data_IF_814484152058
#
_entry.id   IF_814484152058
#
_cell.length_a   1.000
_cell.length_b   1.000
_cell.length_c   1.000
_cell.angle_alpha   90.00
_cell.angle_beta   90.00
_cell.angle_gamma   90.00
#
_symmetry.space_group_name_H-M   'P 1'
#
loop_
_entity.id
_entity.type
_entity.pdbx_description
1 polymer ?
#
# COMPACT_ATOMS: atom_id res chain seq x y z
N UNK A 1 109.69 66.34 -51.21
CA UNK A 1 108.56 66.37 -51.05
C UNK A 1 107.35 65.30 -51.16
N UNK A 2 108.11 64.94 -52.74
CA UNK A 2 107.40 63.61 -53.33
C UNK A 2 107.72 62.11 -52.10
N UNK A 3 108.52 61.98 -52.01
CA UNK A 3 108.86 60.64 -50.91
C UNK A 3 108.10 60.66 -49.90
N UNK A 4 107.57 62.20 -48.94
CA UNK A 4 106.87 61.82 -47.93
C UNK A 4 105.23 61.66 -48.23
N UNK A 5 104.71 62.29 -49.23
CA UNK A 5 103.71 61.53 -49.88
C UNK A 5 103.58 60.36 -50.62
N UNK A 6 104.54 59.59 -50.97
CA UNK A 6 104.59 58.32 -51.12
C UNK A 6 104.44 57.18 -50.18
N UNK A 7 105.22 57.65 -49.16
CA UNK A 7 105.27 57.28 -47.70
C UNK A 7 103.72 57.20 -46.53
N UNK A 8 103.38 58.77 -46.93
CA UNK A 8 101.71 59.00 -46.52
C UNK A 8 101.13 57.74 -47.22
N UNK A 9 100.86 58.13 -48.68
CA UNK A 9 100.14 57.30 -49.49
C UNK A 9 100.13 55.62 -48.69
N UNK A 10 101.38 55.29 -48.77
CA UNK A 10 101.47 53.73 -48.50
C UNK A 10 101.52 53.34 -47.23
N UNK A 11 101.28 54.87 -46.11
CA UNK A 11 100.75 54.44 -44.83
C UNK A 11 99.26 54.16 -44.69
N UNK A 12 98.36 55.07 -45.71
CA UNK A 12 96.96 55.00 -45.71
C UNK A 12 96.46 54.15 -46.44
N UNK A 13 97.22 53.45 -47.35
CA UNK A 13 96.69 52.18 -48.05
C UNK A 13 96.83 50.65 -47.00
N UNK A 14 97.99 51.09 -46.29
CA UNK A 14 98.54 49.58 -45.20
C UNK A 14 97.19 49.93 -44.19
N UNK A 15 96.95 51.58 -43.74
CA UNK A 15 95.72 51.00 -42.54
C UNK A 15 94.61 51.24 -43.12
N UNK A 16 93.86 51.26 -44.91
CA UNK A 16 92.92 51.03 -45.26
C UNK A 16 92.95 49.50 -45.16
N UNK A 17 93.95 48.19 -45.64
CA UNK A 17 93.52 47.17 -45.81
C UNK A 17 93.38 46.76 -44.31
N UNK A 18 94.16 47.38 -43.28
CA UNK A 18 93.70 46.27 -42.13
C UNK A 18 92.30 46.77 -41.78
N UNK A 19 91.68 47.96 -41.91
CA UNK A 19 90.59 48.60 -41.75
C UNK A 19 89.78 47.28 -42.65
N UNK A 20 89.80 46.81 -43.71
CA UNK A 20 89.42 46.26 -44.12
C UNK A 20 89.17 44.36 -44.13
N UNK A 21 90.15 44.18 -43.56
CA UNK A 21 90.49 42.59 -42.24
C UNK A 21 89.87 43.42 -41.43
N UNK A 22 89.51 44.15 -40.61
CA UNK A 22 89.07 44.40 -39.44
C UNK A 22 87.05 44.66 -39.49
N UNK A 23 87.10 44.82 -40.81
CA UNK A 23 85.83 44.81 -40.67
C UNK A 23 85.23 43.60 -41.71
N UNK A 24 85.80 42.45 -42.49
CA UNK A 24 85.54 41.19 -42.68
C UNK A 24 85.48 40.59 -41.43
N UNK A 25 86.79 40.54 -40.70
CA UNK A 25 86.34 39.79 -38.99
C UNK A 25 84.70 39.96 -38.40
N UNK A 26 84.66 41.37 -38.51
CA UNK A 26 83.65 41.82 -37.64
C UNK A 26 82.73 41.31 -38.31
N UNK A 27 81.89 41.10 -40.09
CA UNK A 27 81.36 40.66 -40.65
C UNK A 27 81.33 39.08 -40.32
N UNK A 28 82.28 38.88 -40.48
CA UNK A 28 81.94 36.93 -40.04
C UNK A 28 81.78 36.87 -38.49
N UNK A 29 82.64 37.66 -37.65
CA UNK A 29 81.67 37.83 -36.10
C UNK A 29 80.26 37.57 -35.87
N UNK A 30 79.65 38.95 -37.06
CA UNK A 30 78.15 39.52 -36.47
C UNK A 30 77.27 38.13 -37.51
N UNK A 31 77.88 37.60 -38.59
CA UNK A 31 76.71 36.47 -39.03
C UNK A 31 76.51 35.20 -38.15
N UNK A 32 78.03 34.94 -37.62
CA UNK A 32 78.11 34.08 -36.87
C UNK A 32 77.72 34.00 -34.82
N UNK A 33 77.01 35.24 -35.12
CA UNK A 33 76.65 35.41 -33.49
C UNK A 33 75.25 35.38 -34.00
N UNK A 34 74.12 35.82 -35.45
CA UNK A 34 73.01 35.99 -35.93
C UNK A 34 72.34 34.12 -35.89
N UNK A 35 73.90 33.59 -36.14
CA UNK A 35 73.33 32.16 -36.83
C UNK A 35 73.68 31.52 -35.12
N UNK A 36 73.73 31.74 -34.23
CA UNK A 36 74.12 31.03 -32.89
C UNK A 36 72.48 31.41 -32.27
N UNK A 37 72.70 32.58 -32.29
CA UNK A 37 71.22 33.02 -31.95
C UNK A 37 70.35 32.73 -32.49
N UNK A 38 69.86 32.72 -33.98
CA UNK A 38 68.76 31.91 -34.29
C UNK A 38 68.20 30.92 -34.13
N UNK A 39 69.85 29.49 -33.81
CA UNK A 39 69.76 28.35 -33.54
C UNK A 39 69.24 28.23 -32.16
N UNK A 40 70.04 29.06 -31.05
CA UNK A 40 68.84 29.22 -29.64
C UNK A 40 67.72 29.46 -29.73
N UNK A 41 67.39 30.21 -30.35
CA UNK A 41 65.83 30.71 -30.55
C UNK A 41 64.85 29.67 -31.08
N UNK A 42 65.58 28.58 -32.22
CA UNK A 42 64.55 27.81 -32.33
C UNK A 42 64.81 26.88 -31.94
N UNK A 43 65.77 26.72 -30.98
CA UNK A 43 65.81 25.33 -30.02
C UNK A 43 65.11 25.94 -28.47
N UNK A 44 64.91 26.22 -28.51
CA UNK A 44 64.01 27.20 -27.55
C UNK A 44 62.63 27.09 -27.67
N UNK A 45 62.16 27.79 -28.72
CA UNK A 45 60.77 27.73 -29.44
C UNK A 45 60.30 26.24 -29.71
N UNK A 46 61.02 25.04 -30.00
CA UNK A 46 60.83 23.95 -30.08
C UNK A 46 60.73 23.29 -28.43
N UNK A 47 61.52 23.43 -27.68
CA UNK A 47 61.10 23.17 -26.06
C UNK A 47 60.18 23.77 -25.43
N UNK A 48 59.46 25.28 -25.77
CA UNK A 48 58.65 25.89 -25.72
C UNK A 48 57.14 25.28 -25.61
N UNK A 49 57.35 24.92 -27.02
CA UNK A 49 56.25 23.85 -27.95
C UNK A 49 55.79 22.48 -27.56
N UNK A 50 57.00 21.73 -26.91
CA UNK A 50 56.55 20.59 -26.72
C UNK A 50 56.24 21.04 -25.27
N UNK A 51 56.96 21.95 -24.38
CA UNK A 51 56.39 22.03 -23.01
C UNK A 51 54.51 22.15 -23.24
N UNK A 52 54.16 23.42 -23.98
CA UNK A 52 52.78 23.51 -24.27
C UNK A 52 51.95 22.42 -24.42
N UNK A 53 52.36 21.40 -25.47
CA UNK A 53 51.87 19.80 -25.78
C UNK A 53 51.67 18.97 -24.83
N UNK A 54 52.66 19.24 -23.90
CA UNK A 54 52.19 18.18 -22.35
C UNK A 54 51.60 19.00 -21.72
N UNK A 55 51.61 20.23 -21.08
CA UNK A 55 50.79 20.92 -20.41
C UNK A 55 49.22 20.71 -21.05
N UNK A 56 48.88 20.92 -22.62
CA UNK A 56 47.21 20.85 -22.77
C UNK A 56 47.16 18.78 -22.49
N UNK A 57 47.93 18.19 -22.81
CA UNK A 57 48.21 16.37 -22.81
C UNK A 57 47.60 16.17 -21.29
N UNK A 58 48.28 16.92 -20.34
CA UNK A 58 47.78 16.77 -18.91
C UNK A 58 47.08 17.10 -18.76
N UNK A 59 46.57 18.54 -19.11
CA UNK A 59 45.22 19.32 -19.08
C UNK A 59 43.63 18.52 -19.39
N UNK A 60 44.14 17.74 -20.55
CA UNK A 60 42.76 16.72 -21.03
C UNK A 60 42.68 15.88 -20.29
N UNK A 61 43.85 14.88 -19.74
CA UNK A 61 43.95 13.87 -18.91
C UNK A 61 42.87 14.31 -17.62
N UNK A 62 43.46 15.51 -16.92
CA UNK A 62 42.93 16.22 -16.08
C UNK A 62 41.21 16.35 -15.87
N UNK A 63 40.90 16.90 -16.63
CA UNK A 63 39.18 16.93 -17.31
C UNK A 63 38.81 15.77 -17.87
N UNK A 64 39.34 14.54 -18.49
CA UNK A 64 38.68 13.47 -18.04
C UNK A 64 38.84 12.78 -16.58
N UNK A 65 39.72 12.68 -16.31
CA UNK A 65 39.73 12.07 -14.41
C UNK A 65 38.75 12.93 -13.60
N UNK A 66 38.76 14.00 -14.05
CA UNK A 66 37.32 15.06 -12.90
C UNK A 66 36.16 14.38 -13.64
N UNK A 67 35.92 14.06 -15.01
CA UNK A 67 34.70 13.24 -15.82
C UNK A 67 34.09 11.95 -14.84
N UNK A 68 35.30 11.89 -14.96
CA UNK A 68 35.49 9.87 -14.28
C UNK A 68 34.83 10.44 -13.03
N UNK A 69 35.80 10.76 -12.32
CA UNK A 69 34.97 11.17 -10.94
C UNK A 69 33.81 11.47 -10.46
N UNK A 70 33.19 12.84 -11.18
CA UNK A 70 31.85 12.95 -11.14
C UNK A 70 31.00 11.91 -11.61
N UNK A 71 31.12 10.81 -12.38
CA UNK A 71 30.32 10.11 -12.79
C UNK A 71 30.56 8.68 -11.29
N UNK A 72 31.86 8.56 -11.18
CA UNK A 72 31.55 7.54 -9.37
C UNK A 72 31.18 8.16 -8.28
N UNK A 73 30.63 9.70 -8.24
CA UNK A 73 30.21 10.10 -6.97
C UNK A 73 29.23 10.33 -7.63
N UNK A 74 28.28 10.58 -8.66
CA UNK A 74 26.94 10.27 -9.16
C UNK A 74 25.99 8.30 -8.62
N UNK A 75 27.19 7.50 -9.18
CA UNK A 75 27.03 6.23 -9.02
C UNK A 75 26.70 5.81 -7.54
N UNK A 76 27.92 6.26 -6.80
CA UNK A 76 28.30 5.95 -5.30
C UNK A 76 26.58 6.87 -4.22
N UNK A 77 26.27 8.34 -4.97
CA UNK A 77 25.21 8.81 -4.48
C UNK A 77 23.52 7.69 -4.30
N UNK A 78 23.61 7.27 -6.08
CA UNK A 78 22.29 6.38 -5.93
C UNK A 78 22.72 5.10 -5.00
N UNK A 79 23.84 4.74 -5.05
CA UNK A 79 23.93 3.04 -4.57
C UNK A 79 23.35 3.55 -3.23
N UNK A 80 23.72 4.70 -2.63
CA UNK A 80 23.54 4.87 -1.00
C UNK A 80 21.86 4.79 -0.93
N UNK A 81 21.34 6.20 -1.56
CA UNK A 81 19.83 6.48 -2.06
C UNK A 81 18.83 4.45 -2.22
N UNK A 82 19.77 3.99 -3.19
CA UNK A 82 18.63 2.80 -3.09
C UNK A 82 19.30 2.21 -1.71
N UNK A 83 20.18 2.06 -1.18
CA UNK A 83 20.68 1.14 -0.24
C UNK A 83 19.40 1.78 1.11
N UNK A 84 19.54 3.01 1.27
CA UNK A 84 18.14 3.29 2.24
C UNK A 84 16.54 2.95 1.99
N UNK A 85 16.73 3.00 0.88
CA UNK A 85 14.72 2.03 0.33
C UNK A 85 15.11 1.19 0.54
N UNK A 86 16.17 0.43 0.50
CA UNK A 86 15.75 -1.64 0.56
C UNK A 86 15.60 -1.69 2.01
N UNK A 87 16.59 -0.79 2.60
CA UNK A 87 16.60 -0.88 4.05
C UNK A 87 15.10 -0.66 4.80
N UNK A 88 14.43 1.00 4.32
CA UNK A 88 13.12 0.97 4.48
C UNK A 88 12.29 -0.08 4.23
N UNK A 89 12.40 -0.42 2.89
CA UNK A 89 11.29 -1.69 2.36
C UNK A 89 11.53 -2.94 3.08
N UNK A 90 12.12 -3.29 3.12
CA UNK A 90 13.10 -4.22 4.11
C UNK A 90 12.12 -4.71 5.50
N UNK A 91 12.17 -3.31 6.05
CA UNK A 91 11.61 -3.06 7.44
C UNK A 91 10.22 -3.32 7.46
N UNK A 92 10.03 -2.73 6.61
CA UNK A 92 8.15 -2.88 6.32
C UNK A 92 7.94 -4.07 6.58
N UNK A 93 8.52 -4.77 5.24
CA UNK A 93 7.77 -5.99 4.82
C UNK A 93 8.22 -6.86 6.43
N UNK A 94 9.08 -6.87 7.27
CA UNK A 94 9.48 -7.84 8.24
C UNK A 94 8.30 -7.32 9.52
N UNK A 95 8.36 -6.03 9.38
CA UNK A 95 6.70 -5.75 10.50
C UNK A 95 5.72 -6.11 9.85
N UNK A 96 5.30 -6.22 8.63
CA UNK A 96 4.02 -6.75 8.22
C UNK A 96 4.52 -8.65 8.59
N UNK A 97 5.20 -9.23 8.39
CA UNK A 97 5.29 -10.46 8.35
C UNK A 97 5.16 -10.76 10.07
N UNK A 98 5.59 -10.13 10.63
CA UNK A 98 5.97 -10.05 12.27
C UNK A 98 3.98 -10.02 12.68
N UNK A 99 3.25 -9.35 12.60
CA UNK A 99 1.55 -8.85 12.53
C UNK A 99 1.28 -10.20 11.86
N UNK A 100 1.49 -10.57 11.02
CA UNK A 100 0.97 -11.30 10.02
C UNK A 100 0.95 -12.92 10.98
N UNK A 101 2.12 -13.66 11.40
CA UNK A 101 2.56 -14.13 12.26
C UNK A 101 1.93 -14.14 13.57
N UNK A 102 1.37 -12.77 14.21
CA UNK A 102 0.98 -13.08 15.50
C UNK A 102 -0.93 -12.95 15.19
N UNK A 103 -0.96 -12.67 14.12
CA UNK A 103 -2.97 -12.90 13.67
C UNK A 103 -2.97 -14.23 13.71
N UNK A 104 -1.79 -14.78 12.48
CA UNK A 104 -2.03 -16.38 12.51
C UNK A 104 -2.08 -17.20 14.24
N UNK A 105 -1.44 -17.29 15.00
CA UNK A 105 -1.17 -17.26 16.34
C UNK A 105 -2.51 -17.12 16.93
N UNK A 106 -3.24 -15.91 16.83
CA UNK A 106 -4.22 -15.81 17.30
C UNK A 106 -5.37 -16.46 16.95
N UNK A 107 -5.50 -16.43 15.46
CA UNK A 107 -6.87 -17.45 14.64
C UNK A 107 -6.43 -19.10 15.05
N UNK A 108 -5.15 -19.70 15.44
CA UNK A 108 -4.99 -20.60 15.68
C UNK A 108 -5.43 -21.24 17.08
N UNK A 109 -5.23 -20.00 17.90
CA UNK A 109 -5.75 -19.82 19.27
C UNK A 109 -7.74 -20.13 19.30
N UNK A 110 -8.27 -19.42 18.22
CA UNK A 110 -9.81 -19.30 18.17
C UNK A 110 -10.16 -20.33 17.40
N UNK A 111 -9.05 -21.53 16.69
CA UNK A 111 -9.51 -22.51 15.59
C UNK A 111 -9.51 -23.82 16.86
N UNK A 112 -8.69 -23.61 17.82
CA UNK A 112 -8.66 -24.64 18.72
C UNK A 112 -9.20 -24.64 19.45
N UNK A 113 -10.07 -23.63 20.08
CA UNK A 113 -11.17 -23.29 21.02
C UNK A 113 -12.60 -23.50 20.83
N UNK A 114 -12.82 -23.57 19.56
CA UNK A 114 -14.05 -23.36 18.63
C UNK A 114 -13.96 -25.36 18.06
N UNK A 115 -12.68 -25.50 17.88
CA UNK A 115 -12.85 -27.30 18.24
C UNK A 115 -13.31 -27.64 19.50
N UNK A 116 -12.35 -27.52 20.78
CA UNK A 116 -12.76 -27.97 21.97
C UNK A 116 -14.58 -28.18 21.92
N UNK A 117 -14.63 -26.64 21.67
CA UNK A 117 -16.06 -26.54 21.88
C UNK A 117 -16.78 -26.90 21.04
N UNK A 118 -16.79 -27.75 20.02
CA UNK A 118 -17.83 -28.99 18.82
C UNK A 118 -17.10 -29.84 19.29
N UNK A 119 -16.25 -30.44 19.86
CA UNK A 119 -16.09 -31.55 20.55
C UNK A 119 -17.03 -31.84 21.93
N UNK A 120 -17.01 -31.04 23.00
CA UNK A 120 -17.74 -30.69 23.60
C UNK A 120 -19.35 -31.16 23.62
N UNK A 121 -20.12 -29.87 22.35
CA UNK A 121 -21.01 -30.06 22.09
C UNK A 121 -21.84 -31.60 21.34
N UNK A 122 -20.73 -32.15 20.79
CA UNK A 122 -20.94 -33.45 20.18
C UNK A 122 -20.74 -34.82 21.22
N UNK A 123 -19.93 -34.45 22.16
CA UNK A 123 -19.77 -35.23 23.86
C UNK A 123 -21.86 -35.24 24.20
N UNK A 124 -21.74 -33.69 24.45
CA UNK A 124 -23.34 -33.60 25.04
C UNK A 124 -24.26 -34.24 24.56
N UNK A 125 -24.31 -33.74 22.79
CA UNK A 125 -25.65 -34.34 22.51
C UNK A 125 -25.25 -36.08 22.28
N UNK A 126 -24.48 -36.89 22.52
CA UNK A 126 -24.24 -38.30 22.03
C UNK A 126 -24.97 -38.87 23.25
N UNK A 127 -24.51 -38.16 24.91
CA UNK A 127 -24.52 -38.54 25.84
C UNK A 127 -26.32 -38.33 26.59
N UNK A 128 -27.15 -37.24 26.21
CA UNK A 128 -28.07 -36.97 25.63
C UNK A 128 -29.21 -37.78 25.02
N UNK A 129 -28.52 -38.07 23.87
CA UNK A 129 -29.15 -39.11 22.94
C UNK A 129 -29.19 -40.53 23.69
N UNK A 130 -28.01 -40.83 24.47
CA UNK A 130 -27.90 -42.28 24.99
C UNK A 130 -28.93 -42.54 26.18
N UNK A 131 -29.30 -41.17 26.92
CA UNK A 131 -30.12 -41.13 28.25
C UNK A 131 -31.65 -40.96 27.42
N UNK A 132 -31.98 -40.82 26.42
CA UNK A 132 -33.13 -40.63 25.89
C UNK A 132 -33.37 -42.24 25.36
N UNK A 133 -32.99 -42.61 24.32
CA UNK A 133 -32.44 -43.87 24.36
C UNK A 133 -32.79 -45.13 25.23
N UNK A 134 -32.01 -44.87 26.49
CA UNK A 134 -31.93 -45.91 27.65
C UNK A 134 -33.54 -45.48 28.51
N UNK A 135 -34.01 -44.12 28.74
CA UNK A 135 -35.33 -44.02 29.26
C UNK A 135 -36.45 -44.82 28.09
N UNK A 136 -36.87 -44.82 26.92
CA UNK A 136 -37.20 -45.30 25.87
C UNK A 136 -37.22 -46.97 26.30
N UNK A 137 -36.20 -47.64 25.80
CA UNK A 137 -35.86 -48.66 26.08
C UNK A 137 -36.79 -48.91 27.65
N UNK A 138 -36.51 -48.48 28.49
CA UNK A 138 -36.96 -48.87 29.58
C UNK A 138 -38.21 -48.62 29.70
N UNK A 139 -38.70 -47.51 29.22
CA UNK A 139 -40.37 -47.70 29.19
C UNK A 139 -41.43 -48.22 28.47
N UNK A 140 -40.36 -49.20 27.16
CA UNK A 140 -41.24 -50.42 26.11
C UNK A 140 -40.87 -52.24 27.06
N UNK A 141 -39.32 -52.09 27.58
CA UNK A 141 -39.42 -52.74 29.20
C UNK A 141 -40.79 -53.11 29.57
N UNK A 142 -41.05 -52.03 30.17
CA UNK A 142 -42.27 -51.81 31.47
C UNK A 142 -43.55 -52.37 30.66
N UNK A 143 -43.64 -51.60 29.74
CA UNK A 143 -44.82 -51.96 28.78
C UNK A 143 -44.90 -53.29 28.14
N UNK A 144 -43.68 -54.10 28.37
CA UNK A 144 -43.54 -55.30 27.63
C UNK A 144 -44.00 -56.27 28.91
N UNK A 145 -43.32 -56.17 30.22
CA UNK A 145 -43.50 -56.85 31.55
C UNK A 145 -45.42 -56.92 31.38
N UNK A 146 -45.70 -55.68 31.67
CA UNK A 146 -47.01 -55.59 31.79
C UNK A 146 -47.89 -55.91 30.97
N UNK A 147 -47.70 -56.12 29.73
CA UNK A 147 -48.66 -56.59 28.62
C UNK A 147 -48.13 -58.20 28.90
N UNK A 148 -47.22 -58.85 29.39
CA UNK A 148 -47.39 -60.03 29.68
C UNK A 148 -47.58 -60.75 30.99
N UNK A 149 -47.46 -59.78 31.82
CA UNK A 149 -48.49 -60.18 32.84
C UNK A 149 -50.32 -60.28 32.49
N UNK A 150 -50.76 -59.45 32.04
CA UNK A 150 -51.73 -59.22 31.34
C UNK A 150 -52.38 -61.02 30.57
N UNK A 151 -51.56 -60.83 29.57
CA UNK A 151 -51.87 -61.85 28.57
C UNK A 151 -51.89 -63.35 29.62
N UNK A 152 -51.16 -63.65 30.49
CA UNK A 152 -50.58 -64.49 32.09
C UNK A 152 -51.90 -64.65 32.40
N UNK A 153 -52.39 -63.70 33.28
CA UNK A 153 -54.12 -63.73 33.58
C UNK A 153 -55.25 -63.53 32.83
N UNK A 154 -55.14 -63.10 31.76
CA UNK A 154 -55.89 -63.32 30.49
C UNK A 154 -56.38 -65.01 30.42
N UNK A 155 -54.58 -65.42 30.05
CA UNK A 155 -54.88 -67.03 29.66
C UNK A 155 -55.29 -67.52 30.78
N UNK A 156 -55.13 -66.94 32.28
CA UNK A 156 -55.81 -67.97 33.37
C UNK A 156 -57.59 -67.69 33.67
N UNK A 157 -57.77 -66.82 33.33
CA UNK A 157 -58.89 -66.50 33.25
C UNK A 157 -60.08 -67.08 31.87
N UNK A 158 -59.35 -67.10 30.77
CA UNK A 158 -59.63 -68.15 29.65
C UNK A 158 -60.19 -69.34 30.27
N UNK A 159 -59.02 -70.11 30.88
CA UNK A 159 -59.16 -71.45 31.74
C UNK A 159 -60.09 -71.83 33.22
N UNK A 160 -60.09 -70.50 33.62
CA UNK A 160 -61.44 -70.60 34.67
C UNK A 160 -62.71 -70.12 34.31
N UNK A 161 -62.99 -69.38 33.32
CA UNK A 161 -63.91 -69.60 32.09
C UNK A 161 -64.48 -70.65 31.59
N UNK A 162 -63.83 -71.14 31.07
CA UNK A 162 -63.77 -72.75 30.47
C UNK A 162 -64.17 -73.67 31.55
N UNK A 163 -63.91 -73.19 32.98
CA UNK A 163 -64.23 -74.15 34.06
C UNK A 163 -65.16 -73.88 35.26
N UNK A 164 -65.69 -72.58 34.93
CA UNK A 164 -66.84 -71.75 35.46
C UNK A 164 -68.07 -71.36 34.67
N UNK A 165 -68.38 -71.61 33.32
CA UNK A 165 -69.34 -71.02 32.78
C UNK A 165 -69.90 -72.08 32.09
N UNK A 166 -70.33 -73.42 32.34
CA UNK A 166 -71.37 -74.11 31.46
C UNK A 166 -72.74 -73.43 31.58
N UNK A 167 -73.77 -73.30 30.69
CA UNK A 167 -74.58 -72.48 29.98
C UNK A 167 -76.08 -73.06 31.65
N UNK A 168 -76.15 -71.52 31.89
CA UNK A 168 -78.24 -71.51 32.25
C UNK A 168 -78.07 -71.97 34.25
N UNK A 169 -78.36 -71.67 35.31
CA UNK A 169 -79.26 -71.09 35.93
C UNK A 169 -79.54 -70.18 36.81
N UNK A 170 -80.62 -69.37 37.24
CA UNK A 170 -80.77 -68.66 38.23
C UNK A 170 -81.38 -69.40 40.15
N UNK A 171 -81.78 -69.14 40.89
CA UNK A 171 -81.33 -67.64 41.44
C UNK A 171 -81.42 -68.14 43.01
N UNK A 172 -81.74 -67.57 44.12
CA UNK A 172 -82.44 -67.79 45.62
C UNK A 172 -80.89 -67.34 46.63
N UNK A 173 -80.95 -66.55 47.67
CA UNK A 173 -82.18 -65.66 48.67
C UNK A 173 -81.01 -65.17 50.04
N UNK A 174 -82.04 -63.79 50.37
CA UNK A 174 -82.36 -63.88 51.58
C UNK A 174 -81.18 -63.68 52.72
N UNK A 175 -81.12 -63.22 53.85
CA UNK A 175 -81.54 -61.81 54.84
C UNK A 175 -81.20 -61.39 55.83
N UNK A 176 -81.41 -60.50 56.65
CA UNK A 176 -81.42 -60.14 57.83
C UNK A 176 -80.86 -59.09 58.42
N UNK A 177 -81.47 -58.66 59.05
CA UNK A 177 -81.89 -56.98 60.19
C UNK A 177 -81.84 -57.49 61.78
N UNK A 178 -82.13 -56.20 62.32
CA UNK A 178 -82.44 -55.90 63.66
C UNK A 178 -81.19 -56.72 65.32
N UNK A 179 -81.19 -55.56 66.61
CA UNK A 179 -81.89 -54.85 66.94
C UNK A 179 -81.35 -55.43 68.53
N UNK A 180 -81.29 -54.32 69.20
CA UNK A 180 -81.66 -53.89 70.81
C UNK A 180 -81.00 -54.50 71.65
N UNK A 181 -80.78 -54.67 73.10
CA UNK A 181 -80.86 -53.49 73.77
C UNK A 181 -79.71 -53.75 75.27
N UNK A 182 -79.37 -52.99 75.91
CA UNK A 182 -79.68 -52.19 77.21
C UNK A 182 -78.98 -52.93 78.43
N UNK A 183 -78.51 -52.04 78.88
CA UNK A 183 -78.40 -51.67 80.89
C UNK A 183 -77.45 -51.10 81.26
N UNK A 184 -78.26 -50.27 82.29
CA UNK A 184 -77.17 -49.85 83.15
C UNK A 184 -76.60 -49.78 84.54
N UNK A 185 -75.58 -49.20 84.68
CA UNK A 185 -75.45 -49.22 85.83
C UNK A 185 -74.41 -47.64 86.25
N UNK A 186 -75.01 -47.32 87.72
CA UNK A 186 -75.02 -45.67 88.07
C UNK A 186 -73.65 -45.66 89.13
N UNK A 187 -73.08 -44.36 88.97
CA UNK A 187 -72.29 -43.81 90.53
C UNK A 187 -70.59 -43.86 90.23
N UNK A 188 -70.45 -42.88 89.84
CA UNK A 188 -68.82 -41.96 89.93
C UNK A 188 -69.02 -40.55 89.85
N UNK A 189 -69.63 -39.88 90.87
CA UNK A 189 -69.84 -38.37 91.03
C UNK A 189 -68.87 -37.71 91.47
N UNK A 190 -67.58 -37.46 90.99
CA UNK A 190 -67.20 -36.27 91.29
C UNK A 190 -66.27 -35.56 90.43
N UNK A 191 -65.52 -36.38 89.28
CA UNK A 191 -64.59 -36.14 88.10
C UNK A 191 -65.77 -35.71 86.34
N UNK A 192 -66.65 -36.56 86.55
CA UNK A 192 -67.77 -36.36 85.95
C UNK A 192 -68.65 -35.19 85.53
N UNK A 193 -68.99 -35.08 86.46
CA UNK A 193 -69.48 -33.20 86.91
C UNK A 193 -68.78 -32.37 86.85
N UNK A 194 -67.47 -31.72 86.68
CA UNK A 194 -66.69 -31.27 86.32
C UNK A 194 -66.58 -30.82 85.30
N UNK A 195 -66.58 -32.37 84.17
CA UNK A 195 -65.92 -32.36 82.81
C UNK A 195 -66.85 -32.05 82.08
N UNK A 196 -68.54 -32.72 82.89
CA UNK A 196 -69.87 -31.70 82.36
C UNK A 196 -70.05 -30.53 82.46
N UNK A 197 -69.96 -29.67 83.32
CA UNK A 197 -70.05 -28.02 83.89
C UNK A 197 -68.85 -27.82 82.55
N UNK A 198 -67.64 -27.91 82.24
CA UNK A 198 -66.93 -27.14 81.45
C UNK A 198 -67.25 -27.76 79.69
N UNK A 199 -67.79 -28.84 79.93
CA UNK A 199 -68.29 -29.12 78.20
C UNK A 199 -69.62 -28.62 78.36
N UNK A 200 -70.74 -28.20 79.33
CA UNK A 200 -72.05 -27.09 79.21
C UNK A 200 -71.53 -25.76 78.63
N UNK A 201 -70.60 -25.43 79.52
CA UNK A 201 -69.84 -24.25 79.29
C UNK A 201 -69.12 -23.92 77.82
N UNK A 202 -68.45 -25.02 77.12
CA UNK A 202 -67.70 -24.92 75.55
C UNK A 202 -68.64 -25.21 75.01
N UNK A 203 -70.27 -26.05 75.01
CA UNK A 203 -71.64 -26.01 74.15
C UNK A 203 -72.08 -24.62 73.77
N UNK A 204 -72.21 -24.02 75.11
CA UNK A 204 -72.85 -22.47 75.01
C UNK A 204 -72.04 -21.47 74.39
N UNK A 205 -70.60 -21.82 74.50
CA UNK A 205 -69.66 -20.89 73.93
C UNK A 205 -69.77 -20.89 72.12
N UNK A 206 -69.65 -22.07 71.93
CA UNK A 206 -70.05 -22.67 70.17
C UNK A 206 -71.32 -22.70 70.28
N UNK A 207 -72.28 -22.36 70.81
CA UNK A 207 -73.66 -21.96 70.44
C UNK A 207 -74.41 -23.58 69.66
N UNK A 208 -73.72 -24.36 70.40
CA UNK A 208 -74.05 -25.83 69.92
C UNK A 208 -75.00 -26.38 71.12
N UNK A 209 -76.37 -27.34 71.15
CA UNK A 209 -76.89 -27.83 71.86
C UNK A 209 -76.50 -29.48 71.95
N UNK A 210 -75.88 -30.07 71.22
CA UNK A 210 -75.08 -31.22 71.03
C UNK A 210 -73.53 -31.82 71.29
N UNK A 211 -73.47 -32.70 71.94
CA UNK A 211 -71.93 -32.45 72.42
C UNK A 211 -71.20 -32.97 71.44
N UNK A 212 -71.44 -34.19 70.29
CA UNK A 212 -70.93 -34.48 69.11
C UNK A 212 -70.74 -33.17 68.30
N UNK A 213 -71.61 -32.39 67.90
CA UNK A 213 -71.79 -31.41 66.96
C UNK A 213 -70.35 -29.96 67.40
N UNK A 214 -70.21 -30.27 68.98
CA UNK A 214 -69.01 -29.52 69.72
C UNK A 214 -67.77 -29.86 68.81
N UNK A 215 -67.61 -30.96 68.87
CA UNK A 215 -66.40 -31.68 68.40
C UNK A 215 -66.40 -31.90 66.76
N UNK A 216 -67.40 -31.68 66.13
CA UNK A 216 -67.77 -31.62 64.72
C UNK A 216 -67.16 -30.47 64.00
N UNK A 217 -67.90 -28.97 65.35
CA UNK A 217 -67.37 -27.90 64.54
C UNK A 217 -65.71 -27.35 64.87
N UNK A 218 -65.34 -27.97 65.99
CA UNK A 218 -63.42 -27.62 66.56
C UNK A 218 -62.79 -28.89 65.26
N UNK A 219 -63.36 -29.70 64.83
CA UNK A 219 -62.63 -30.55 64.22
C UNK A 219 -62.43 -29.71 62.54
N UNK A 220 -63.92 -28.84 61.83
CA UNK A 220 -63.65 -28.51 61.09
C UNK A 220 -63.00 -27.45 60.70
N UNK A 221 -63.15 -26.65 62.31
CA UNK A 221 -62.12 -25.50 62.58
C UNK A 221 -60.74 -25.62 62.06
N UNK A 222 -60.26 -26.94 62.77
CA UNK A 222 -58.86 -27.63 62.86
C UNK A 222 -58.61 -28.20 61.31
N UNK A 223 -59.44 -28.10 60.48
CA UNK A 223 -59.27 -28.67 59.20
C UNK A 223 -58.92 -27.40 58.20
N UNK A 224 -59.85 -26.43 58.81
CA UNK A 224 -59.67 -25.33 57.78
C UNK A 224 -58.61 -24.34 58.08
N UNK A 225 -57.71 -24.11 59.58
CA UNK A 225 -57.34 -23.71 59.94
C UNK A 225 -55.86 -24.40 59.35
N UNK A 226 -55.79 -25.61 58.80
CA UNK A 226 -54.81 -26.70 58.07
C UNK A 226 -55.08 -26.16 56.64
N UNK A 227 -55.86 -25.81 56.00
CA UNK A 227 -56.08 -25.77 54.81
C UNK A 227 -55.43 -23.94 54.45
N UNK A 228 -55.78 -23.10 55.45
CA UNK A 228 -55.70 -22.62 55.11
C UNK A 228 -54.03 -21.36 55.53
N UNK A 229 -53.31 -22.61 56.59
CA UNK A 229 -51.47 -22.51 56.78
C UNK A 229 -51.04 -22.78 55.38
N UNK A 230 -51.68 -24.47 54.60
CA UNK A 230 -51.34 -24.77 53.27
C UNK A 230 -51.35 -23.82 52.22
N UNK A 231 -52.66 -22.94 52.59
CA UNK A 231 -52.78 -21.83 51.22
C UNK A 231 -51.52 -20.84 51.44
N UNK A 232 -51.64 -20.72 52.68
CA UNK A 232 -50.61 -19.65 52.63
C UNK A 232 -49.18 -19.87 52.44
N UNK A 233 -48.94 -21.09 52.97
CA UNK A 233 -47.41 -21.50 52.58
C UNK A 233 -47.34 -21.79 51.18
N UNK A 234 -48.23 -22.39 50.30
CA UNK A 234 -47.89 -22.12 48.97
C UNK A 234 -47.95 -20.91 48.29
N UNK A 235 -48.52 -19.89 48.55
CA UNK A 235 -48.98 -18.37 47.88
C UNK A 235 -47.36 -17.93 48.77
N UNK A 236 -47.02 -18.39 49.25
CA UNK A 236 -45.33 -17.55 50.05
C UNK A 236 -44.83 -18.37 49.10
N UNK A 237 -44.50 -19.66 48.77
CA UNK A 237 -43.30 -20.15 48.38
C UNK A 237 -43.85 -19.53 46.66
N UNK A 238 -45.28 -19.83 45.88
CA UNK A 238 -45.07 -19.22 44.96
C UNK A 238 -44.39 -17.73 44.44
N UNK A 239 -44.68 -16.76 45.82
CA UNK A 239 -44.19 -15.45 45.56
C UNK A 239 -42.68 -15.63 46.08
N UNK A 240 -42.16 -16.62 46.48
CA UNK A 240 -40.74 -16.30 46.54
C UNK A 240 -40.08 -16.74 44.85
N UNK A 241 -40.62 -17.50 44.20
CA UNK A 241 -40.37 -18.05 42.88
C UNK A 241 -40.30 -16.86 42.19
N UNK A 242 -41.92 -15.86 41.79
CA UNK A 242 -41.83 -15.33 41.16
C UNK A 242 -40.62 -13.91 41.53
N UNK A 243 -40.54 -13.37 42.71
CA UNK A 243 -40.01 -12.94 42.69
C UNK A 243 -38.45 -12.71 42.53
N UNK A 244 -37.95 -14.57 42.37
CA UNK A 244 -36.78 -14.80 42.22
C UNK A 244 -36.48 -14.92 40.61
N UNK A 245 -37.63 -15.68 39.62
CA UNK A 245 -37.80 -15.58 38.17
C UNK A 245 -37.81 -14.03 37.87
N UNK A 246 -38.25 -12.85 38.49
CA UNK A 246 -38.28 -11.52 38.07
C UNK A 246 -37.28 -11.47 38.56
N UNK A 247 -36.37 -11.50 39.18
CA UNK A 247 -34.87 -10.85 39.32
C UNK A 247 -33.96 -11.24 38.47
N UNK A 248 -34.00 -12.40 37.77
CA UNK A 248 -33.11 -13.00 36.95
C UNK A 248 -33.86 -12.52 35.63
N UNK A 249 -34.35 -12.86 35.40
CA UNK A 249 -35.13 -12.20 34.05
C UNK A 249 -34.86 -10.55 33.57
N UNK A 250 -34.50 -10.18 35.21
CA UNK A 250 -34.53 -8.28 34.80
C UNK A 250 -32.82 -8.49 34.49
N UNK A 251 -31.83 -9.71 35.03
CA UNK A 251 -30.39 -9.41 34.87
C UNK A 251 -29.93 -9.93 33.32
N UNK A 252 -31.05 -10.70 33.01
CA UNK A 252 -30.57 -11.32 31.66
C UNK A 252 -31.00 -9.99 31.15
N UNK A 253 -32.01 -9.59 31.07
CA UNK A 253 -32.66 -8.35 30.61
C UNK A 253 -31.52 -7.18 30.23
N UNK A 254 -31.09 -6.67 31.15
CA UNK A 254 -29.85 -5.98 31.59
C UNK A 254 -28.13 -6.72 30.40
N UNK A 255 -27.63 -7.85 30.52
CA UNK A 255 -27.23 -8.46 30.06
C UNK A 255 -27.34 -8.46 28.77
N UNK A 256 -28.46 -8.29 27.60
CA UNK A 256 -28.76 -8.49 26.64
C UNK A 256 -28.32 -6.47 25.88
N UNK A 257 -29.06 -5.97 26.64
CA UNK A 257 -29.11 -4.52 26.70
C UNK A 257 -27.36 -3.97 26.19
N UNK A 258 -26.29 -4.73 26.65
CA UNK A 258 -24.99 -4.48 27.44
C UNK A 258 -24.52 -5.35 25.89
N UNK A 259 -24.47 -6.24 26.14
CA UNK A 259 -24.34 -6.99 24.97
C UNK A 259 -24.87 -6.46 23.39
N UNK A 260 -25.71 -6.18 23.14
CA UNK A 260 -26.24 -5.79 22.12
C UNK A 260 -25.61 -3.86 21.74
N UNK A 261 -25.18 -3.56 23.10
CA UNK A 261 -24.61 -2.02 22.69
C UNK A 261 -23.13 -2.21 22.56
N UNK A 262 -22.30 -3.48 23.00
CA UNK A 262 -21.26 -3.54 22.69
C UNK A 262 -20.82 -4.00 21.13
N UNK A 263 -21.73 -5.06 20.79
CA UNK A 263 -21.67 -5.32 19.30
C UNK A 263 -21.79 -4.47 18.37
N UNK A 264 -22.88 -3.22 18.73
CA UNK A 264 -23.02 -2.42 17.85
C UNK A 264 -22.01 -1.39 17.79
N UNK A 265 -21.00 -1.01 18.72
CA UNK A 265 -20.00 -0.34 18.95
C UNK A 265 -18.62 -0.79 18.61
N UNK A 266 -18.60 -2.52 18.66
CA UNK A 266 -17.19 -2.95 17.70
C UNK A 266 -17.75 -2.60 16.06
N UNK A 267 -19.09 -3.32 15.73
CA UNK A 267 -19.42 -3.24 14.73
C UNK A 267 -19.00 -1.85 13.62
N UNK A 268 -19.42 -0.55 14.39
CA UNK A 268 -19.13 0.40 14.04
C UNK A 268 -18.06 1.16 14.09
N UNK A 269 -17.37 0.86 15.00
CA UNK A 269 -15.50 0.79 14.61
C UNK A 269 -14.98 0.16 13.80
N UNK A 270 -15.47 -1.45 13.71
CA UNK A 270 -14.58 -1.55 12.02
C UNK A 270 -15.58 -0.70 10.73
N UNK A 271 -16.33 -0.48 10.99
CA UNK A 271 -17.22 0.18 9.64
C UNK A 271 -15.99 1.67 9.60
N UNK A 272 -15.74 2.22 10.44
CA UNK A 272 -14.76 3.51 10.31
C UNK A 272 -13.36 3.03 10.23
N UNK A 273 -13.14 2.16 10.88
CA UNK A 273 -11.79 1.23 9.93
C UNK A 273 -11.44 1.26 8.91
N UNK A 274 -12.76 0.34 8.10
CA UNK A 274 -13.08 -0.17 6.50
C UNK A 274 -13.16 1.47 5.98
N UNK A 275 -13.74 2.32 6.44
CA UNK A 275 -13.80 3.20 5.89
C UNK A 275 -12.61 4.03 5.56
N UNK A 276 -11.79 4.54 6.57
CA UNK A 276 -10.48 4.76 6.39
C UNK A 276 -9.11 4.33 5.99
N UNK A 277 -9.40 2.62 5.60
CA UNK A 277 -8.15 2.04 4.60
C UNK A 277 -9.06 2.37 2.71
N UNK A 278 -10.54 2.37 3.08
CA UNK A 278 -10.97 2.76 1.97
C UNK A 278 -10.32 4.23 1.21
N UNK A 279 -10.50 5.49 2.00
CA UNK A 279 -9.64 6.88 1.61
C UNK A 279 -8.67 6.29 1.32
N UNK A 280 -7.40 5.90 2.41
CA UNK A 280 -5.94 5.54 1.64
C UNK A 280 -6.24 4.90 0.50
N UNK A 281 -7.00 3.85 0.01
CA UNK A 281 -6.63 3.13 -1.14
C UNK A 281 -7.47 4.18 -2.34
N UNK A 282 -7.83 4.68 -2.19
CA UNK A 282 -8.31 5.82 -3.17
C UNK A 282 -7.75 7.22 -3.46
N UNK A 283 -6.89 7.42 -2.19
CA UNK A 283 -5.46 8.16 -2.53
C UNK A 283 -4.77 7.74 -3.03
N UNK A 284 -3.98 6.53 -2.83
CA UNK A 284 -2.89 5.71 -3.60
C UNK A 284 -3.73 5.52 -4.88
N UNK A 285 -4.66 5.02 -5.47
CA UNK A 285 -5.03 4.92 -6.63
C UNK A 285 -4.71 6.35 -7.49
N UNK A 286 -5.12 7.23 -7.00
CA UNK A 286 -5.09 8.67 -7.59
C UNK A 286 -3.70 9.45 -7.83
N UNK A 287 -2.59 8.99 -6.74
CA UNK A 287 -1.63 9.14 -7.28
C UNK A 287 -0.83 8.25 -8.15
N UNK A 288 -0.95 6.98 -8.55
CA UNK A 288 -0.65 6.13 -9.32
C UNK A 288 -1.40 6.68 -10.55
N UNK A 289 -2.84 7.08 -10.64
CA UNK A 289 -3.05 7.31 -11.81
C UNK A 289 -2.36 8.59 -12.33
N UNK A 290 -1.96 9.87 -11.59
CA UNK A 290 -1.25 10.75 -11.79
C UNK A 290 0.21 10.31 -12.65
N UNK A 291 0.67 9.82 -11.84
CA UNK A 291 2.04 9.13 -12.34
C UNK A 291 1.70 8.57 -13.77
N UNK A 292 0.63 7.40 -13.88
CA UNK A 292 0.46 6.89 -15.44
C UNK A 292 0.21 8.13 -16.18
N UNK A 293 -0.63 9.07 -16.06
CA UNK A 293 -1.11 9.89 -17.05
C UNK A 293 0.35 11.03 -17.30
N UNK A 294 1.18 11.13 -16.33
CA UNK A 294 2.13 12.05 -16.37
C UNK A 294 3.65 10.92 -17.43
N UNK A 295 3.88 9.65 -17.05
CA UNK A 295 4.36 9.12 -17.80
C UNK A 295 4.06 8.79 -19.13
N UNK A 296 2.48 8.68 -19.55
CA UNK A 296 1.77 8.48 -20.74
C UNK A 296 2.17 10.18 -21.22
N UNK A 297 2.01 10.72 -20.89
CA UNK A 297 2.61 12.47 -21.44
C UNK A 297 3.96 12.13 -21.77
N UNK A 298 4.85 12.18 -21.05
CA UNK A 298 6.32 11.69 -21.41
C UNK A 298 6.42 11.00 -22.54
N UNK A 299 5.72 9.75 -22.49
CA UNK A 299 6.19 8.73 -23.68
C UNK A 299 5.88 9.25 -25.34
N UNK A 300 4.35 10.25 -25.16
CA UNK A 300 4.17 10.69 -26.36
C UNK A 300 4.79 11.84 -26.72
N UNK A 301 5.81 12.54 -25.54
CA UNK A 301 6.38 13.48 -25.92
C UNK A 301 8.09 13.11 -26.41
N UNK A 302 8.27 12.04 -26.04
CA UNK A 302 9.57 10.88 -27.03
C UNK A 302 9.51 10.96 -28.11
N UNK A 303 7.83 10.28 -28.10
CA UNK A 303 7.23 8.94 -29.77
C UNK A 303 7.17 10.70 -30.73
N UNK A 304 6.84 11.55 -30.08
CA UNK A 304 6.73 13.09 -31.05
C UNK A 304 8.03 13.48 -31.61
N UNK A 305 9.21 13.22 -30.58
CA UNK A 305 10.74 13.21 -31.28
C UNK A 305 11.10 12.17 -31.72
N UNK A 306 11.02 11.10 -31.63
CA UNK A 306 11.61 9.88 -32.48
C UNK A 306 11.04 10.40 -34.08
N UNK A 307 9.17 10.53 -34.56
CA UNK A 307 8.45 10.94 -35.40
C UNK A 307 9.50 11.92 -36.10
N UNK A 308 9.73 13.00 -35.51
CA UNK A 308 10.69 14.21 -36.35
C UNK A 308 11.88 13.59 -36.31
N UNK A 309 12.72 13.42 -35.50
CA UNK A 309 13.90 12.72 -35.79
C UNK A 309 13.86 11.73 -37.22
N UNK A 310 12.46 11.17 -37.36
CA UNK A 310 12.53 10.16 -38.25
C UNK A 310 12.06 10.67 -39.66
N UNK A 311 11.57 11.42 -40.13
CA UNK A 311 11.14 12.83 -40.91
C UNK A 311 12.40 13.53 -41.07
N UNK A 312 13.60 13.77 -40.38
CA UNK A 312 14.72 14.19 -40.85
C UNK A 312 15.43 12.94 -41.86
N UNK A 313 15.26 12.38 -41.58
CA UNK A 313 15.53 10.83 -42.23
C UNK A 313 15.18 10.63 -43.49
N UNK A 314 13.92 11.46 -43.90
CA UNK A 314 12.87 11.02 -45.41
C UNK A 314 13.69 10.82 -46.66
N UNK A 315 14.99 11.11 -46.62
CA UNK A 315 15.47 10.92 -47.45
C UNK A 315 15.84 9.41 -47.78
N UNK A 316 15.57 8.53 -46.69
CA UNK A 316 15.25 6.79 -46.94
C UNK A 316 14.10 6.19 -46.19
N UNK A 317 13.36 5.88 -47.37
CA UNK A 317 11.94 5.61 -47.76
C UNK A 317 12.10 3.95 -46.61
N UNK A 318 12.65 3.61 -46.54
CA UNK A 318 12.82 2.08 -46.30
C UNK A 318 13.59 2.00 -44.91
N UNK A 319 12.13 1.47 -43.31
CA UNK A 319 11.09 0.78 -43.46
C UNK A 319 10.11 2.18 -43.80
N UNK A 320 9.02 2.00 -44.24
CA UNK A 320 7.70 2.78 -44.05
C UNK A 320 7.89 3.60 -42.29
N UNK A 321 7.07 4.49 -42.35
CA UNK A 321 6.53 4.96 -40.94
C UNK A 321 5.34 4.52 -40.22
N UNK A 322 5.42 4.25 -39.08
CA UNK A 322 4.12 3.79 -38.59
C UNK A 322 3.47 4.85 -38.76
N UNK A 323 2.11 4.72 -39.13
CA UNK A 323 0.76 5.63 -39.08
C UNK A 323 1.02 6.21 -37.60
N UNK A 324 1.12 7.79 -37.45
CA UNK A 324 0.83 8.44 -35.99
C UNK A 324 -0.35 8.11 -35.63
N UNK A 325 -0.51 7.42 -34.26
CA UNK A 325 -1.58 7.22 -33.35
C UNK A 325 -1.27 8.41 -32.21
N UNK A 326 -2.69 8.92 -31.45
CA UNK A 326 -2.45 9.18 -30.13
C UNK A 326 -2.23 8.31 -29.11
N UNK A 327 -1.68 7.57 -29.02
CA UNK A 327 -1.19 6.20 -28.31
C UNK A 327 0.14 6.04 -27.95
N UNK A 328 0.53 6.22 -26.63
CA UNK A 328 1.83 5.94 -26.48
C UNK A 328 2.16 4.68 -26.76
N UNK A 329 1.43 3.35 -26.89
CA UNK A 329 2.00 2.11 -26.84
C UNK A 329 2.76 1.98 -27.75
N UNK A 330 2.73 2.66 -28.83
CA UNK A 330 3.27 2.35 -30.44
C UNK A 330 4.91 2.85 -30.47
N UNK A 331 5.29 3.58 -29.46
CA UNK A 331 6.49 4.70 -29.37
C UNK A 331 7.94 3.22 -29.58
N UNK A 332 7.66 2.22 -28.66
CA UNK A 332 8.39 0.70 -29.49
C UNK A 332 8.64 0.95 -31.57
N UNK A 333 7.71 0.80 -32.25
CA UNK A 333 7.56 1.16 -33.61
C UNK A 333 8.34 1.71 -34.08
N UNK A 334 8.15 3.17 -33.69
CA UNK A 334 8.66 4.12 -33.85
C UNK A 334 10.07 4.23 -33.89
N UNK A 335 10.49 3.61 -32.65
CA UNK A 335 11.80 3.42 -32.77
C UNK A 335 12.74 2.66 -33.04
N UNK A 336 11.85 1.36 -33.57
CA UNK A 336 12.89 0.27 -34.60
C UNK A 336 12.95 0.90 -36.15
N UNK A 337 12.25 1.27 -36.48
CA UNK A 337 11.86 2.48 -37.79
C UNK A 337 12.58 3.20 -37.59
N UNK A 338 12.91 4.23 -37.01
CA UNK A 338 13.99 5.15 -36.18
C UNK A 338 15.41 4.10 -36.96
N UNK A 339 15.54 3.42 -35.92
CA UNK A 339 17.11 2.68 -35.36
C UNK A 339 17.20 2.18 -37.24
N UNK A 340 16.16 1.76 -37.80
CA UNK A 340 16.65 1.18 -39.36
C UNK A 340 17.03 1.86 -40.15
N UNK A 341 16.16 3.20 -40.36
CA UNK A 341 16.66 4.19 -41.16
C UNK A 341 17.75 4.51 -40.89
N UNK A 342 17.99 4.70 -39.75
CA UNK A 342 19.54 5.54 -39.14
C UNK A 342 20.85 4.37 -39.92
N UNK A 343 20.49 3.32 -39.39
CA UNK A 343 21.65 2.36 -39.82
C UNK A 343 21.74 2.07 -41.53
N UNK A 344 20.59 2.55 -42.30
CA UNK A 344 20.86 2.50 -43.63
C UNK A 344 21.43 3.57 -44.14
N UNK A 345 21.68 5.32 -43.57
CA UNK A 345 21.51 5.99 -43.62
C UNK A 345 23.03 6.02 -43.46
N UNK A 346 23.72 5.74 -42.51
CA UNK A 346 24.96 5.66 -42.42
C UNK A 346 25.85 5.09 -42.92
N UNK A 347 25.42 3.11 -43.94
CA UNK A 347 25.49 2.84 -44.89
C UNK A 347 25.88 3.33 -45.99
N UNK A 348 24.72 4.65 -46.78
CA UNK A 348 25.22 5.04 -47.47
C UNK A 348 25.79 6.12 -47.16
N UNK A 349 26.27 6.82 -46.42
CA UNK A 349 27.04 7.63 -46.31
C UNK A 349 28.65 6.87 -46.25
N UNK A 350 29.07 5.96 -45.74
CA UNK A 350 30.25 5.13 -45.70
C UNK A 350 30.49 4.56 -47.19
N UNK A 351 29.16 4.54 -48.20
CA UNK A 351 29.47 3.71 -49.45
C UNK A 351 30.12 5.01 -49.92
N UNK A 352 29.20 6.26 -50.15
CA UNK A 352 29.51 7.60 -50.47
C UNK A 352 30.90 8.09 -50.34
N UNK A 353 31.69 8.50 -49.02
CA UNK A 353 32.88 8.36 -48.97
C UNK A 353 33.75 8.26 -49.47
N UNK A 354 33.73 6.11 -49.67
CA UNK A 354 34.25 5.61 -50.37
C UNK A 354 34.45 5.13 -51.55
N UNK A 355 33.39 6.35 -52.48
CA UNK A 355 33.26 6.42 -54.40
C UNK A 355 34.00 7.70 -54.29
N UNK A 356 33.80 8.89 -53.22
CA UNK A 356 34.29 10.16 -53.51
C UNK A 356 36.59 9.90 -53.09
N UNK A 357 36.55 8.49 -52.31
CA UNK A 357 38.09 8.42 -52.25
C UNK A 357 38.33 7.74 -53.51
N UNK A 358 37.86 6.93 -54.12
CA UNK A 358 38.44 5.94 -55.15
C UNK A 358 37.91 7.32 -56.49
N UNK A 359 37.40 7.91 -56.68
CA UNK A 359 37.18 9.09 -57.37
C UNK A 359 38.41 10.21 -57.49
N UNK A 360 38.70 10.29 -56.50
CA UNK A 360 39.88 11.20 -56.19
C UNK A 360 41.25 10.39 -56.52
N UNK A 361 41.20 9.25 -55.99
CA UNK A 361 42.60 8.50 -56.84
C UNK A 361 42.14 8.64 -57.99
N UNK A 362 41.44 8.41 -58.86
CA UNK A 362 41.34 8.50 -60.41
C UNK A 362 41.74 9.45 -61.39
N UNK A 363 41.79 10.57 -60.48
CA UNK A 363 41.79 11.60 -60.75
C UNK A 363 43.54 12.19 -60.82
N UNK A 364 43.76 11.48 -59.44
CA UNK A 364 45.50 11.54 -58.97
C UNK A 364 45.97 10.59 -59.79
N UNK A 365 45.65 9.55 -60.29
CA UNK A 365 46.15 8.95 -61.44
C UNK A 365 46.28 9.50 -62.45
N UNK A 366 45.30 9.59 -63.43
CA UNK A 366 45.12 10.60 -64.73
C UNK A 366 46.28 12.07 -65.01
N UNK A 367 46.80 12.60 -63.92
CA UNK A 367 46.71 13.67 -63.74
C UNK A 367 49.06 13.56 -64.05
N UNK A 368 49.11 12.44 -64.41
CA UNK A 368 51.12 12.42 -64.43
C UNK A 368 51.78 11.67 -66.34
N UNK A 369 51.05 12.64 -67.02
CA UNK A 369 51.77 12.56 -68.13
C UNK A 369 51.24 13.71 -68.80
N UNK A 370 52.30 13.95 -69.31
CA UNK A 370 52.97 15.15 -70.45
C UNK A 370 52.04 16.11 -70.82
N UNK A 371 52.76 17.34 -70.61
CA UNK A 371 52.93 18.62 -71.50
C UNK A 371 52.00 20.11 -71.67
N UNK A 372 51.86 20.98 -71.30
CA UNK A 372 51.89 22.08 -71.86
C UNK A 372 51.89 22.80 -73.78
N UNK A 373 51.13 23.20 -74.23
CA UNK A 373 51.11 25.00 -73.80
C UNK A 373 49.44 25.48 -74.61
N UNK A 374 49.02 26.37 -74.47
CA UNK A 374 48.48 27.28 -74.65
C UNK A 374 48.05 27.85 -76.32
N UNK A 375 46.82 27.99 -76.53
CA UNK A 375 46.00 29.30 -77.09
C UNK A 375 44.73 28.85 -77.33
N UNK A 376 44.56 30.63 -77.12
CA UNK A 376 43.09 31.36 -77.46
C UNK A 376 41.85 30.72 -78.27
N UNK A 377 41.20 31.64 -77.91
CA UNK A 377 39.51 31.67 -79.15
C UNK A 377 38.59 31.26 -78.89
N UNK A 378 37.17 32.08 -78.20
CA UNK A 378 35.86 32.54 -79.04
C UNK A 378 35.09 30.98 -78.56
N UNK A 379 34.07 31.46 -77.48
CA UNK A 379 32.76 31.63 -77.52
C UNK A 379 31.47 30.81 -78.28
N UNK A 380 31.27 29.84 -77.54
CA UNK A 380 29.45 29.91 -77.69
C UNK A 380 28.30 29.14 -76.44
N UNK A 381 28.25 29.87 -76.00
CA UNK A 381 26.62 30.15 -75.32
C UNK A 381 26.14 28.69 -73.84
N UNK A 382 25.84 28.83 -72.97
CA UNK A 382 24.87 28.33 -72.36
C UNK A 382 24.60 26.84 -71.33
N UNK A 383 24.31 27.00 -70.36
CA UNK A 383 23.63 27.74 -69.22
C UNK A 383 24.41 27.26 -68.00
N UNK A 384 24.45 28.36 -67.31
CA UNK A 384 24.23 28.96 -65.96
C UNK A 384 24.04 27.86 -64.36
N UNK A 385 24.95 27.46 -64.08
CA UNK A 385 25.26 27.21 -62.34
C UNK A 385 26.11 27.98 -61.49
N UNK A 386 25.25 29.40 -61.00
CA UNK A 386 25.82 30.56 -60.08
C UNK A 386 25.37 29.98 -58.32
N UNK A 387 26.21 29.98 -57.73
CA UNK A 387 26.19 29.95 -56.35
C UNK A 387 25.61 29.09 -55.23
N UNK A 388 26.26 27.96 -55.06
CA UNK A 388 25.93 27.70 -53.27
C UNK A 388 26.75 27.70 -52.77
N UNK A 389 27.07 27.98 -51.49
CA UNK A 389 27.82 28.42 -50.60
C UNK A 389 28.55 27.75 -50.09
N UNK A 390 29.99 27.53 -49.92
CA UNK A 390 30.67 27.23 -49.56
C UNK A 390 30.87 27.44 -48.09
N UNK A 391 29.89 26.21 -46.98
CA UNK A 391 30.48 26.45 -45.55
C UNK A 391 31.02 26.03 -44.86
N UNK A 392 32.09 27.24 -45.05
CA UNK A 392 33.85 26.49 -43.99
C UNK A 392 33.19 25.85 -42.90
N UNK A 393 33.79 25.05 -42.20
CA UNK A 393 33.64 24.26 -41.06
C UNK A 393 34.61 25.29 -40.09
N UNK A 394 34.02 25.29 -39.25
CA UNK A 394 34.63 25.93 -37.73
C UNK A 394 36.25 25.65 -37.22
N UNK A 395 37.40 26.06 -37.38
CA UNK A 395 38.48 25.38 -36.49
C UNK A 395 38.61 26.04 -35.04
N UNK A 396 39.06 25.21 -34.18
CA UNK A 396 39.13 24.84 -32.67
C UNK A 396 39.24 26.26 -32.00
N UNK A 397 40.17 27.06 -32.99
CA UNK A 397 40.08 28.44 -31.92
C UNK A 397 39.02 29.41 -32.08
N UNK A 398 38.35 29.26 -33.02
CA UNK A 398 36.72 29.76 -33.26
C UNK A 398 35.95 29.58 -32.19
N UNK A 399 35.91 27.99 -31.44
CA UNK A 399 35.12 27.66 -30.37
C UNK A 399 35.32 27.97 -29.00
N UNK A 400 36.41 28.73 -28.85
CA UNK A 400 37.00 29.11 -27.44
C UNK A 400 36.74 31.05 -27.17
N UNK A 401 36.85 31.36 -28.02
CA UNK A 401 36.63 32.79 -27.90
C UNK A 401 34.77 33.47 -28.03
N UNK A 402 33.83 32.48 -28.56
CA UNK A 402 32.12 32.79 -28.44
C UNK A 402 31.82 33.32 -26.99
N UNK A 403 31.86 34.41 -27.10
CA UNK A 403 30.64 34.53 -25.87
C UNK A 403 29.45 34.23 -25.80
N UNK A 404 28.48 33.63 -25.20
CA UNK A 404 27.49 32.96 -24.86
C UNK A 404 26.65 34.23 -25.85
N UNK A 405 26.65 33.63 -26.99
CA UNK A 405 25.17 33.95 -27.96
C UNK A 405 23.51 34.08 -26.79
N UNK A 406 23.51 35.04 -26.05
CA UNK A 406 21.59 34.74 -25.79
C UNK A 406 20.84 34.28 -26.48
N UNK A 407 20.10 33.21 -25.62
CA UNK A 407 18.35 32.67 -26.85
C UNK A 407 17.99 34.09 -27.37
N UNK A 408 16.71 33.99 -28.13
CA UNK A 408 15.76 34.62 -28.47
C UNK A 408 14.85 34.49 -27.23
N UNK A 409 13.98 35.56 -27.03
CA UNK A 409 13.12 35.52 -25.66
C UNK A 409 11.82 34.77 -25.98
N UNK A 410 12.33 33.22 -25.64
CA UNK A 410 10.95 32.58 -25.31
C UNK A 410 9.78 33.43 -24.20
N UNK A 411 8.94 33.31 -25.04
CA UNK A 411 7.50 34.61 -24.57
C UNK A 411 6.39 32.84 -23.77
N UNK A 412 7.25 32.06 -22.83
CA UNK A 412 6.28 30.97 -21.97
C UNK A 412 7.39 30.76 -21.17
N UNK A 413 8.04 31.67 -20.24
CA UNK A 413 8.39 31.62 -18.96
C UNK A 413 7.24 32.44 -18.46
N UNK A 414 6.58 31.99 -17.75
CA UNK A 414 5.06 32.48 -17.03
C UNK A 414 5.99 32.64 -15.77
N UNK A 415 6.32 34.08 -15.49
CA UNK A 415 6.93 35.12 -14.90
C UNK A 415 6.77 34.38 -13.05
N UNK A 416 8.07 33.99 -12.89
CA UNK A 416 8.28 33.05 -11.38
C UNK A 416 8.72 34.78 -10.54
N UNK A 417 7.55 34.86 -9.91
CA UNK A 417 7.59 36.46 -9.35
C UNK A 417 9.04 36.60 -8.39
N UNK A 418 9.69 37.81 -8.55
CA UNK A 418 10.66 38.03 -8.28
C UNK A 418 11.00 38.12 -6.89
N UNK A 419 11.61 38.08 -5.86
CA UNK A 419 11.96 37.90 -4.58
C UNK A 419 11.92 39.25 -4.24
N UNK A 420 11.90 40.31 -4.30
CA UNK A 420 11.04 41.49 -4.29
C UNK A 420 9.53 41.73 -4.20
N UNK A 421 8.98 41.39 -5.12
CA UNK A 421 7.59 40.75 -5.62
C UNK A 421 7.09 39.92 -4.55
N UNK A 422 7.19 38.66 -4.43
CA UNK A 422 7.14 38.31 -3.19
C UNK A 422 7.20 38.82 -1.51
N UNK A 423 7.97 39.64 -1.48
CA UNK A 423 8.29 40.10 -0.11
C UNK A 423 7.31 41.34 0.12
N UNK A 424 7.07 42.02 -1.13
CA UNK A 424 6.29 43.01 -1.06
C UNK A 424 4.57 42.34 -0.95
N UNK A 425 4.78 40.74 -1.54
CA UNK A 425 3.15 40.27 -1.45
C UNK A 425 2.88 40.13 -0.23
N UNK A 426 3.47 39.70 0.57
CA UNK A 426 3.94 38.74 1.39
C UNK A 426 3.90 40.26 3.16
N UNK A 427 4.22 40.96 2.54
CA UNK A 427 3.82 41.96 3.54
C UNK A 427 3.15 42.57 3.37
N UNK A 428 1.91 43.09 2.35
CA UNK A 428 0.54 43.60 1.89
C UNK A 428 -0.50 42.19 3.04
N UNK A 429 -0.05 40.66 2.97
CA UNK A 429 -0.79 40.14 3.21
C UNK A 429 -0.46 40.05 5.16
N UNK A 430 0.18 40.14 5.43
CA UNK A 430 0.53 40.57 6.74
C UNK A 430 0.02 42.15 7.26
N UNK A 431 0.06 42.88 6.63
CA UNK A 431 -0.46 44.66 6.89
C UNK A 431 -2.38 44.25 6.46
N UNK A 432 -2.72 43.47 6.11
CA UNK A 432 -4.00 43.30 5.50
C UNK A 432 -4.74 42.45 7.03
N UNK A 433 -3.86 41.36 7.53
CA UNK A 433 -4.35 40.38 8.45
C UNK A 433 -4.14 41.07 9.71
N UNK A 434 -3.08 42.57 10.09
CA UNK A 434 -3.30 43.06 11.20
C UNK A 434 -3.77 44.13 11.29
N UNK A 435 -5.07 44.39 9.90
CA UNK A 435 -6.07 45.37 10.19
C UNK A 435 -7.05 44.53 10.71
N UNK A 436 -7.22 43.24 10.88
CA UNK A 436 -8.55 42.83 11.59
C UNK A 436 -8.75 42.55 12.54
N UNK A 437 -7.37 43.49 13.23
CA UNK A 437 -7.82 42.84 15.02
C UNK A 437 -8.08 45.14 15.44
N UNK A 438 -9.12 44.70 15.25
CA UNK A 438 -9.61 46.05 15.97
C UNK A 438 -11.55 46.61 15.56
N UNK A 439 -12.11 46.15 16.15
CA UNK A 439 -13.36 46.00 16.67
C UNK A 439 -14.10 45.78 17.93
N UNK A 440 -13.60 46.44 18.71
CA UNK A 440 -14.37 46.30 19.82
C UNK A 440 -15.94 46.51 19.77
N UNK A 441 -16.87 45.44 20.08
CA UNK A 441 -18.22 45.55 20.04
C UNK A 441 -18.39 46.42 21.43
N UNK A 442 -19.26 47.51 21.56
CA UNK A 442 -19.52 48.35 23.00
C UNK A 442 -20.33 47.26 24.12
N UNK A 443 -19.65 46.99 24.82
CA UNK A 443 -20.73 46.46 26.07
C UNK A 443 -22.01 47.37 26.21
N UNK A 444 -22.64 46.23 26.47
CA UNK A 444 -24.30 46.90 27.10
C UNK A 444 -23.81 46.93 28.34
N UNK A 445 -24.72 48.25 28.72
CA UNK A 445 -25.13 49.25 29.79
C UNK A 445 -26.06 48.77 30.38
N UNK A 446 -26.44 48.46 31.61
CA UNK A 446 -27.21 48.08 32.34
C UNK A 446 -28.34 49.32 32.56
#
# INVERSE_FOLDING_TARGET
MLDLLKYEKGSKRKRLRNLEKEYEMLLIESTKSDLVKSKITTKARKNVSHLENEIHKVLIQWTEAELVKKKYFSIRQALVEDSVKFESSLTRIEDLLKKQNEEIKKLEVVREEAAERRVRASCASAAEAARAHGAEHGRVAERAFYAQRFEERQRELEKLEKRIFPPATRPVRQESARSTEGDAVTEEQSAAAQMEEMFQRLMKLTGVNEADEVFDRFRAQRETSKRLNYLQQTTEEEKLQLEQTQTSLMAELEGYKFASVKDKDEGQEEITELKAKIDEEEKNYRELQEKFDNLETFLLEIKRLLYDLCKLLDVIGEPALPEWTAEARDVSATLSALAQRYAQARARADTLARTHAEFFKIIYYSQTTSGAPSVTGVSARSPSTLKESEKILPTYKELVTREPVKPPPSDEEEDIPSRCYLKRQAQLIIDTRCRRKGFRTPYPRK
#
